data_IF_929262727175
#
_entry.id   IF_929262727175
#
_cell.length_a   1.000
_cell.length_b   1.000
_cell.length_c   1.000
_cell.angle_alpha   90.00
_cell.angle_beta   90.00
_cell.angle_gamma   90.00
#
_symmetry.space_group_name_H-M   'P 1'
#
loop_
_entity.id
_entity.type
_entity.pdbx_description
1 polymer ?
#
# COMPACT_ATOMS: atom_id res chain seq x y z
N UNK A 1 22.08 -1.70 -22.33
CA UNK A 1 22.99 -0.95 -22.45
C UNK A 1 22.79 -0.63 -20.39
N UNK A 2 21.58 -1.47 -19.81
CA UNK A 2 21.44 -1.26 -18.19
C UNK A 2 22.54 -1.97 -17.62
N UNK A 3 23.09 -3.42 -18.52
CA UNK A 3 24.00 -3.99 -17.43
C UNK A 3 25.51 -3.82 -17.98
N UNK A 4 25.83 -2.88 -18.76
CA UNK A 4 27.00 -2.00 -19.31
C UNK A 4 27.10 -1.26 -17.71
N UNK A 5 25.96 -0.59 -17.56
CA UNK A 5 26.00 0.87 -16.66
C UNK A 5 26.05 -0.01 -14.81
N UNK A 6 25.70 -0.96 -15.04
CA UNK A 6 26.13 -1.48 -13.61
C UNK A 6 27.38 -2.03 -13.72
N UNK A 7 28.16 -2.55 -14.68
CA UNK A 7 29.82 -3.25 -14.65
C UNK A 7 30.37 -2.27 -14.33
N UNK A 8 30.38 -0.77 -14.74
CA UNK A 8 31.26 -0.20 -14.61
C UNK A 8 31.13 1.03 -13.43
N UNK A 9 29.70 1.04 -12.71
CA UNK A 9 29.28 0.92 -11.14
C UNK A 9 30.11 0.46 -10.30
N UNK A 10 30.32 -1.15 -10.74
CA UNK A 10 30.58 -2.17 -9.66
C UNK A 10 32.36 -1.91 -9.88
N UNK A 11 32.89 -1.79 -11.08
CA UNK A 11 34.61 -1.55 -11.21
C UNK A 11 35.09 -0.28 -10.37
N UNK A 12 34.39 0.96 -10.15
CA UNK A 12 34.53 1.84 -9.58
C UNK A 12 34.51 1.90 -7.60
N UNK A 13 33.34 0.79 -7.84
CA UNK A 13 33.62 0.94 -5.83
C UNK A 13 34.29 0.09 -5.32
N UNK A 14 34.93 -1.27 -6.23
CA UNK A 14 36.33 -2.38 -6.40
C UNK A 14 37.37 -1.56 -6.39
N UNK A 15 37.93 -0.62 -6.86
CA UNK A 15 39.23 0.27 -7.21
C UNK A 15 39.33 0.78 -5.83
N UNK A 16 38.71 0.96 -4.24
CA UNK A 16 39.12 1.91 -3.64
C UNK A 16 38.97 1.05 -2.24
N UNK A 17 39.00 -0.62 -2.04
CA UNK A 17 39.33 -1.05 -0.87
C UNK A 17 40.08 -1.87 -1.21
N UNK A 18 41.75 -1.90 -0.37
CA UNK A 18 42.53 -2.97 -0.50
C UNK A 18 43.86 -1.39 -0.50
N UNK A 19 44.53 -0.69 0.36
CA UNK A 19 45.16 -0.75 1.24
C UNK A 19 45.71 0.19 1.79
N UNK A 20 45.74 0.27 2.97
CA UNK A 20 46.24 1.27 4.43
C UNK A 20 46.99 0.36 4.39
N UNK A 21 48.77 1.19 4.56
CA UNK A 21 49.64 1.13 5.14
C UNK A 21 50.75 2.22 4.13
N UNK A 22 51.39 2.93 4.72
CA UNK A 22 52.97 3.36 5.46
C UNK A 22 53.76 3.89 3.95
N UNK A 23 53.40 5.17 3.92
CA UNK A 23 54.98 6.00 4.09
C UNK A 23 54.95 7.04 3.49
N UNK A 24 55.41 8.32 4.12
CA UNK A 24 55.11 9.54 3.95
C UNK A 24 56.92 9.50 2.94
N UNK A 25 55.76 9.87 1.17
CA UNK A 25 56.61 10.50 0.37
C UNK A 25 55.55 11.56 -0.37
N UNK A 26 55.41 12.87 -0.53
CA UNK A 26 54.59 13.59 -1.02
C UNK A 26 55.19 14.26 -1.92
N UNK A 27 55.51 13.24 -3.11
CA UNK A 27 55.87 13.38 -4.13
C UNK A 27 54.51 14.36 -4.99
N UNK A 28 54.88 15.76 -5.41
CA UNK A 28 54.20 16.79 -6.44
C UNK A 28 53.83 15.97 -7.29
N UNK A 29 53.00 15.40 -7.03
CA UNK A 29 51.27 14.93 -7.95
C UNK A 29 50.61 16.06 -8.72
N UNK A 30 50.55 16.09 -9.24
CA UNK A 30 49.73 17.32 -10.26
C UNK A 30 48.64 17.53 -9.86
N UNK A 31 48.52 18.61 -9.98
CA UNK A 31 47.32 19.39 -10.09
C UNK A 31 46.05 18.85 -10.93
N UNK A 32 44.98 17.55 -10.47
CA UNK A 32 44.04 16.92 -11.13
C UNK A 32 42.69 17.98 -10.66
N UNK A 33 42.86 19.14 -11.60
CA UNK A 33 41.51 20.81 -11.44
C UNK A 33 40.70 19.08 -11.08
N UNK A 34 39.99 19.22 -10.13
CA UNK A 34 38.61 18.79 -9.59
C UNK A 34 37.75 19.86 -10.00
N UNK A 35 37.30 19.55 -11.06
CA UNK A 35 36.30 20.84 -11.33
C UNK A 35 34.76 20.11 -10.41
N UNK A 36 34.60 21.22 -9.36
CA UNK A 36 33.69 21.13 -8.22
C UNK A 36 32.44 20.66 -9.17
N UNK A 37 31.70 19.62 -9.24
CA UNK A 37 30.47 19.39 -10.03
C UNK A 37 29.20 20.08 -8.77
N UNK A 38 28.41 20.97 -9.46
CA UNK A 38 27.75 21.80 -8.66
C UNK A 38 26.46 20.91 -7.88
N UNK A 39 26.45 20.79 -6.97
CA UNK A 39 25.80 19.86 -6.37
C UNK A 39 23.84 19.93 -6.97
N UNK A 40 23.66 19.02 -7.30
CA UNK A 40 22.82 19.13 -7.75
C UNK A 40 21.56 19.32 -6.80
N UNK A 41 20.78 20.87 -6.92
CA UNK A 41 19.87 21.16 -6.99
C UNK A 41 18.48 21.18 -7.26
N UNK A 42 17.27 20.64 -6.20
CA UNK A 42 16.11 20.27 -6.85
C UNK A 42 15.44 21.40 -7.55
N UNK A 43 14.68 21.43 -8.75
CA UNK A 43 13.65 22.33 -9.02
C UNK A 43 12.66 22.73 -8.15
N UNK A 44 11.94 23.48 -8.34
CA UNK A 44 10.63 24.20 -7.21
C UNK A 44 9.84 23.27 -7.74
N UNK A 45 9.16 22.72 -9.41
CA UNK A 45 8.70 21.58 -9.43
C UNK A 45 9.12 20.22 -8.51
N UNK A 46 10.42 20.07 -8.58
CA UNK A 46 10.43 18.63 -8.01
C UNK A 46 10.16 19.10 -6.30
N UNK A 47 10.51 20.04 -5.99
CA UNK A 47 9.90 19.89 -4.38
C UNK A 47 8.75 20.24 -3.88
N UNK A 48 7.63 20.69 -4.69
CA UNK A 48 6.48 20.62 -4.95
C UNK A 48 5.73 19.40 -5.16
N UNK A 49 6.61 18.56 -6.29
CA UNK A 49 5.75 16.82 -6.37
C UNK A 49 6.28 16.23 -4.96
N UNK A 50 7.85 16.40 -4.63
CA UNK A 50 7.95 15.68 -3.24
C UNK A 50 6.94 16.18 -2.13
N UNK A 51 6.64 17.51 -1.91
CA UNK A 51 5.71 17.57 -1.17
C UNK A 51 4.33 16.85 -1.04
N UNK A 52 3.89 17.11 -2.36
CA UNK A 52 2.59 16.85 -2.60
C UNK A 52 2.51 15.26 -2.34
N UNK A 53 3.57 14.61 -3.02
CA UNK A 53 4.01 13.22 -2.86
C UNK A 53 3.56 12.72 -1.22
N UNK A 54 4.14 13.51 -0.28
CA UNK A 54 4.63 13.12 1.02
C UNK A 54 3.44 13.57 1.95
N UNK A 55 3.00 14.61 2.05
CA UNK A 55 1.64 15.15 2.55
C UNK A 55 0.15 14.37 1.78
N UNK A 56 -0.07 14.42 0.65
CA UNK A 56 -1.30 13.50 0.62
C UNK A 56 -0.58 12.20 -0.11
N UNK A 57 -0.43 11.88 -1.10
CA UNK A 57 -0.40 10.50 -1.95
C UNK A 57 0.35 9.79 -0.33
N UNK A 58 0.96 9.44 0.52
CA UNK A 58 1.57 8.91 1.59
C UNK A 58 0.69 8.52 2.24
N UNK A 59 -0.23 9.65 3.12
CA UNK A 59 -1.44 9.70 3.69
C UNK A 59 -2.51 9.22 3.32
N UNK A 60 -2.71 8.97 1.85
CA UNK A 60 -3.63 8.44 1.52
C UNK A 60 -3.83 6.77 1.80
N UNK A 61 -5.30 6.00 2.18
CA UNK A 61 -5.06 5.05 2.16
C UNK A 61 -6.66 4.79 2.20
N UNK A 62 -7.20 3.51 1.47
CA UNK A 62 -8.29 3.66 0.78
C UNK A 62 -9.64 2.87 2.14
N UNK A 63 -10.41 3.80 1.87
CA UNK A 63 -11.53 3.92 3.55
C UNK A 63 -12.56 4.15 2.96
N UNK A 64 -13.18 4.55 2.07
CA UNK A 64 -14.46 4.57 1.26
C UNK A 64 -15.18 3.26 0.52
N UNK A 65 -15.67 3.05 1.36
CA UNK A 65 -16.40 1.47 0.49
C UNK A 65 -17.24 2.05 -0.14
N UNK A 66 -17.66 1.25 -1.66
CA UNK A 66 -18.33 1.58 -2.04
C UNK A 66 -19.94 0.69 -2.17
N UNK A 67 -21.09 1.98 -2.26
CA UNK A 67 -22.08 1.47 -0.96
C UNK A 67 -23.26 0.24 -2.39
N UNK A 68 -22.74 0.23 -3.10
CA UNK A 68 -23.13 -1.34 -4.18
C UNK A 68 -22.17 -2.24 -3.99
N UNK A 69 -21.17 -2.40 -4.60
CA UNK A 69 -20.31 -3.35 -4.54
C UNK A 69 -19.00 -3.94 -3.36
N UNK A 70 -19.20 -2.84 -2.62
CA UNK A 70 -18.07 -2.73 -1.29
C UNK A 70 -16.62 -3.22 -1.57
N UNK A 71 -16.23 -2.61 -2.70
CA UNK A 71 -15.14 -1.91 -3.22
C UNK A 71 -14.87 -0.81 -2.36
N UNK A 72 -13.37 -1.25 -1.45
CA UNK A 72 -12.80 0.11 -0.84
C UNK A 72 -11.80 1.15 -1.74
N UNK A 73 -12.00 2.19 -1.81
CA UNK A 73 -11.41 3.20 -2.44
C UNK A 73 -10.69 4.33 -1.86
N UNK A 74 -9.97 4.99 -2.75
CA UNK A 74 -9.55 6.33 -1.62
C UNK A 74 -10.83 7.14 -2.12
N UNK A 75 -10.59 8.67 -1.36
CA UNK A 75 -11.75 9.03 -1.07
C UNK A 75 -12.06 10.21 -2.53
N UNK A 76 -10.56 9.94 -2.80
CA UNK A 76 -10.58 11.18 -4.44
C UNK A 76 -11.03 10.38 -5.46
N UNK A 77 -11.12 9.02 -5.34
CA UNK A 77 -11.51 8.52 -6.51
C UNK A 77 -13.36 8.13 -6.20
N UNK A 78 -14.07 8.60 -5.23
CA UNK A 78 -15.51 7.99 -4.86
C UNK A 78 -15.97 9.24 -6.24
N UNK A 79 -16.92 7.97 -6.57
CA UNK A 79 -18.33 8.90 -6.94
C UNK A 79 -19.25 9.25 -5.88
N UNK A 80 -19.98 10.16 -6.66
CA UNK A 80 -21.84 10.98 -4.93
C UNK A 80 -22.29 10.62 -5.85
N UNK A 81 -23.50 9.60 -5.32
CA UNK A 81 -24.78 9.29 -5.79
C UNK A 81 -25.95 10.31 -4.67
N UNK A 82 -27.00 10.62 -5.35
CA UNK A 82 -27.90 10.55 -3.94
C UNK A 82 -28.47 9.90 -3.18
N UNK A 83 -28.17 9.71 -1.86
CA UNK A 83 -28.60 8.80 -0.79
C UNK A 83 -30.12 8.97 -1.07
N UNK A 84 -30.41 7.47 -0.85
CA UNK A 84 -32.27 7.32 -1.24
C UNK A 84 -32.09 6.05 0.43
N UNK A 85 -33.09 6.54 1.25
CA UNK A 85 -33.52 5.86 2.48
C UNK A 85 -34.16 4.81 2.34
N UNK A 86 -34.82 4.52 1.57
CA UNK A 86 -35.79 3.71 1.03
C UNK A 86 -35.08 2.32 -0.15
N UNK A 87 -34.10 2.78 -0.17
CA UNK A 87 -33.37 1.75 -1.32
C UNK A 87 -32.18 0.95 -0.01
N UNK A 88 -32.32 -0.18 -0.60
CA UNK A 88 -32.18 -1.44 -0.01
C UNK A 88 -30.47 -1.73 0.08
N UNK A 89 -29.18 -0.93 0.46
CA UNK A 89 -27.90 -0.98 -0.40
C UNK A 89 -27.54 -1.99 0.01
N UNK A 90 -26.36 -3.19 -0.82
CA UNK A 90 -26.23 -4.51 -0.36
C UNK A 90 -24.95 -4.00 0.51
N UNK A 91 -24.23 -3.13 0.50
CA UNK A 91 -23.02 -3.52 1.66
C UNK A 91 -24.12 -3.27 2.91
N UNK A 92 -25.21 -2.64 3.14
CA UNK A 92 -26.07 -2.48 4.46
C UNK A 92 -26.44 -4.26 4.55
N UNK A 93 -26.84 -4.42 3.46
CA UNK A 93 -27.50 -6.15 3.50
C UNK A 93 -26.34 -6.99 4.16
N UNK A 94 -25.18 -7.33 3.97
CA UNK A 94 -23.94 -7.51 3.92
C UNK A 94 -23.96 -7.76 5.56
N UNK A 95 -23.52 -6.69 5.98
CA UNK A 95 -23.61 -6.15 7.27
C UNK A 95 -24.22 -5.58 8.15
N UNK A 96 -25.56 -6.52 8.07
CA UNK A 96 -26.74 -6.04 9.41
C UNK A 96 -26.73 -5.61 10.87
N UNK A 97 -25.27 -6.03 11.14
CA UNK A 97 -25.21 -5.86 12.47
C UNK A 97 -24.42 -4.31 12.99
N UNK A 98 -23.72 -3.93 12.08
CA UNK A 98 -23.37 -2.61 11.97
C UNK A 98 -23.90 -1.22 11.59
N UNK A 99 -23.97 -0.01 12.30
CA UNK A 99 -24.69 1.11 12.54
C UNK A 99 -24.86 1.16 10.34
N UNK A 100 -25.20 2.39 10.24
CA UNK A 100 -25.19 2.58 8.83
C UNK A 100 -24.05 3.79 8.22
N UNK A 101 -24.52 4.49 9.52
CA UNK A 101 -23.29 5.55 9.35
C UNK A 101 -21.49 4.99 9.41
N UNK A 102 -21.23 3.98 9.88
CA UNK A 102 -19.92 3.29 9.77
C UNK A 102 -19.53 2.66 8.20
N UNK A 103 -20.96 2.03 7.96
CA UNK A 103 -20.75 1.35 6.79
C UNK A 103 -20.83 2.43 5.28
N UNK A 104 -21.76 3.48 5.56
CA UNK A 104 -21.68 3.85 4.38
C UNK A 104 -20.83 5.47 4.47
N UNK A 105 -19.98 5.94 3.27
CA UNK A 105 -19.18 7.39 3.16
C UNK A 105 -20.13 8.23 3.01
N UNK A 106 -20.50 9.10 3.83
CA UNK A 106 -21.35 10.50 3.17
C UNK A 106 -20.69 11.36 2.96
N UNK A 107 -20.73 12.21 1.91
CA UNK A 107 -19.98 13.66 1.24
C UNK A 107 -20.55 14.49 2.24
N UNK A 108 -19.59 15.15 2.76
CA UNK A 108 -19.43 16.46 3.80
C UNK A 108 -20.72 17.49 3.97
N UNK A 109 -21.05 17.79 2.46
CA UNK A 109 -22.13 18.87 2.22
C UNK A 109 -23.10 18.12 1.27
N UNK A 110 -24.40 19.30 2.09
CA UNK A 110 -25.47 18.54 2.03
C UNK A 110 -25.90 18.84 0.06
N UNK A 111 -26.76 18.39 -0.64
CA UNK A 111 -27.67 17.10 0.18
C UNK A 111 -26.71 15.89 0.41
N UNK A 112 -27.34 15.02 0.94
CA UNK A 112 -27.09 13.47 1.77
C UNK A 112 -26.41 13.07 0.49
N UNK A 113 -25.34 12.46 0.10
CA UNK A 113 -24.51 11.71 -1.26
C UNK A 113 -23.94 10.67 -0.40
N UNK A 114 -24.05 9.67 -1.35
CA UNK A 114 -23.48 8.13 -0.82
C UNK A 114 -22.13 8.15 -1.70
N UNK A 115 -21.00 7.66 -1.11
CA UNK A 115 -19.37 7.38 -1.79
C UNK A 115 -20.19 5.68 -3.13
N UNK A 116 -19.70 5.90 -4.46
CA UNK A 116 -19.63 4.86 -4.72
C UNK A 116 -18.53 4.90 -6.12
N UNK A 117 -18.44 3.40 -5.91
CA UNK A 117 -17.21 3.33 -7.55
C UNK A 117 -17.76 3.76 -9.17
N UNK A 118 -16.75 4.24 -9.79
CA UNK A 118 -16.92 4.80 -10.92
C UNK A 118 -18.12 3.81 -11.90
N UNK A 119 -17.52 2.24 -11.91
CA UNK A 119 -18.65 1.61 -12.54
C UNK A 119 -19.55 1.13 -11.88
N UNK A 120 -19.86 1.31 -10.50
CA UNK A 120 -20.96 0.90 -10.01
C UNK A 120 -22.19 2.78 -9.94
N UNK A 121 -21.58 3.92 -10.73
CA UNK A 121 -22.22 5.36 -11.26
C UNK A 121 -23.39 4.88 -11.51
N UNK A 122 -22.97 4.14 -12.64
CA UNK A 122 -24.66 3.79 -13.51
C UNK A 122 -24.86 2.89 -13.01
N UNK A 123 -26.35 2.46 -13.25
CA UNK A 123 -26.57 0.99 -13.11
C UNK A 123 -26.77 -0.14 -13.85
N UNK A 124 -26.36 0.18 -15.53
CA UNK A 124 -25.83 -0.68 -16.37
C UNK A 124 -24.32 -1.40 -16.26
N UNK A 125 -23.27 -0.73 -15.16
CA UNK A 125 -22.42 -1.11 -14.94
C UNK A 125 -21.85 -1.39 -13.68
N UNK A 126 -22.88 -1.62 -12.75
CA UNK A 126 -22.56 -2.02 -11.76
C UNK A 126 -22.47 -3.33 -11.40
N UNK A 127 -21.34 -3.53 -10.45
CA UNK A 127 -21.21 -5.58 -10.13
C UNK A 127 -22.07 -5.35 -8.83
N UNK A 128 -21.92 -6.36 -9.27
CA UNK A 128 -22.89 -7.52 -8.20
C UNK A 128 -21.75 -7.50 -7.13
N UNK A 129 -22.88 -7.01 -5.64
CA UNK A 129 -22.14 -7.52 -4.42
C UNK A 129 -21.25 -8.55 -4.16
N UNK A 130 -20.23 -9.15 -3.39
CA UNK A 130 -19.57 -10.08 -3.31
C UNK A 130 -20.04 -10.55 -2.19
N UNK A 131 -21.33 -11.26 -1.95
CA UNK A 131 -22.39 -11.96 -0.50
C UNK A 131 -20.90 -13.17 -0.22
N UNK A 132 -20.06 -13.31 0.55
CA UNK A 132 -19.56 -14.41 1.06
C UNK A 132 -20.58 -15.18 1.80
N UNK A 133 -20.17 -16.65 1.36
CA UNK A 133 -21.08 -17.95 1.28
C UNK A 133 -20.34 -18.14 3.05
N UNK A 134 -21.42 -18.63 3.71
CA UNK A 134 -21.33 -18.83 5.13
C UNK A 134 -19.85 -20.44 4.90
N UNK A 135 -19.28 -19.81 5.97
CA UNK A 135 -18.26 -20.94 6.48
C UNK A 135 -18.97 -22.39 6.50
N UNK A 136 -18.38 -23.29 5.73
CA UNK A 136 -18.80 -24.80 6.11
C UNK A 136 -18.84 -24.92 7.55
N UNK A 137 -19.45 -26.11 7.60
CA UNK A 137 -19.66 -26.70 8.95
C UNK A 137 -18.23 -27.19 9.14
N UNK A 138 -17.61 -28.14 8.40
CA UNK A 138 -16.74 -28.75 8.40
C UNK A 138 -15.10 -27.66 9.19
N UNK A 139 -15.42 -26.89 8.29
CA UNK A 139 -14.05 -25.56 8.46
C UNK A 139 -14.19 -25.07 9.90
N UNK A 140 -15.68 -24.70 10.38
CA UNK A 140 -16.10 -24.07 11.86
C UNK A 140 -15.64 -25.00 12.72
N UNK A 141 -15.51 -26.80 12.57
CA UNK A 141 -15.49 -27.79 13.56
C UNK A 141 -14.10 -27.33 14.06
N UNK A 142 -13.11 -27.40 13.04
CA UNK A 142 -11.56 -26.81 12.94
C UNK A 142 -11.20 -25.67 14.64
N UNK A 143 -10.52 -25.90 15.53
CA UNK A 143 -10.29 -24.89 15.98
C UNK A 143 -9.62 -23.91 15.50
N UNK A 144 -9.95 -22.37 15.99
CA UNK A 144 -9.51 -21.37 15.10
C UNK A 144 -7.70 -21.01 14.45
N UNK A 145 -6.72 -21.41 15.66
CA UNK A 145 -5.62 -21.43 15.63
C UNK A 145 -5.00 -22.76 14.44
N UNK A 146 -6.16 -23.72 14.42
CA UNK A 146 -5.38 -24.84 13.45
C UNK A 146 -5.87 -24.76 12.05
N UNK A 147 -7.22 -23.73 12.12
CA UNK A 147 -7.82 -23.62 10.92
C UNK A 147 -7.00 -22.64 9.36
N UNK A 148 -5.50 -22.50 9.64
CA UNK A 148 -4.13 -22.36 8.96
C UNK A 148 -4.17 -23.28 8.24
N UNK A 149 -4.15 -24.89 9.08
CA UNK A 149 -3.51 -25.96 8.40
C UNK A 149 -4.85 -26.21 7.64
N UNK A 150 -5.89 -25.88 6.97
CA UNK A 150 -6.56 -25.84 6.15
C UNK A 150 -6.60 -25.27 4.60
N UNK A 151 -5.63 -24.35 4.82
CA UNK A 151 -5.92 -23.11 3.44
C UNK A 151 -4.30 -24.41 2.06
N UNK A 152 -5.34 -24.55 1.36
CA UNK A 152 -3.99 -25.12 0.26
C UNK A 152 -3.33 -24.48 -0.28
N UNK A 153 -3.00 -23.25 0.00
CA UNK A 153 -2.17 -21.88 -0.36
C UNK A 153 -1.10 -22.06 0.75
N UNK A 154 0.10 -22.66 1.16
CA UNK A 154 0.77 -22.36 2.30
C UNK A 154 1.64 -21.07 1.17
N UNK A 155 1.95 -19.96 2.00
CA UNK A 155 2.73 -18.70 1.47
C UNK A 155 3.55 -19.13 2.32
N UNK A 156 4.84 -20.00 1.48
CA UNK A 156 6.45 -19.52 2.34
C UNK A 156 7.11 -18.10 1.78
N UNK A 157 6.40 -17.21 2.46
CA UNK A 157 6.87 -15.89 1.96
C UNK A 157 8.04 -15.49 3.07
N UNK A 158 9.35 -15.94 2.33
CA UNK A 158 10.35 -15.60 3.10
C UNK A 158 10.96 -14.03 3.03
N UNK A 159 9.83 -13.52 3.51
CA UNK A 159 10.18 -12.00 3.98
C UNK A 159 11.61 -11.63 4.79
N UNK A 160 12.62 -11.08 3.20
CA UNK A 160 13.89 -10.78 2.95
C UNK A 160 14.28 -10.47 5.17
N UNK A 161 15.78 -10.87 5.34
CA UNK A 161 16.75 -10.46 6.02
C UNK A 161 16.64 -8.93 6.57
N UNK A 162 16.08 -8.70 8.01
CA UNK A 162 16.33 -7.15 8.00
C UNK A 162 17.50 -7.11 8.65
N UNK A 163 18.70 -6.36 7.46
CA UNK A 163 20.03 -5.76 8.21
C UNK A 163 19.72 -4.54 8.96
N UNK A 164 20.52 -4.84 10.04
CA UNK A 164 19.83 -4.37 11.23
C UNK A 164 19.88 -2.80 11.31
N UNK A 165 20.28 -2.00 10.34
CA UNK A 165 20.01 -0.06 10.35
C UNK A 165 19.23 0.65 9.25
N UNK A 166 18.48 -0.07 8.24
CA UNK A 166 18.08 1.04 7.35
C UNK A 166 16.45 0.89 6.63
N UNK A 167 15.22 0.56 8.15
CA UNK A 167 14.21 0.63 7.73
C UNK A 167 13.12 0.30 9.03
N UNK A 168 13.28 2.23 9.15
CA UNK A 168 12.01 2.54 10.31
C UNK A 168 10.26 2.41 9.65
N UNK A 169 10.45 1.94 8.11
CA UNK A 169 9.53 1.45 7.40
C UNK A 169 9.11 0.24 7.43
N UNK A 170 9.63 -0.97 8.22
CA UNK A 170 10.12 -2.58 7.85
C UNK A 170 9.48 -2.96 9.08
N UNK A 171 8.57 -2.38 9.30
CA UNK A 171 8.16 -2.94 10.58
C UNK A 171 6.89 -4.13 10.33
N UNK A 172 7.31 -5.27 10.70
CA UNK A 172 6.24 -6.86 10.75
C UNK A 172 5.33 -6.47 10.79
N UNK A 173 4.29 -6.08 9.88
CA UNK A 173 2.34 -5.68 10.06
C UNK A 173 1.77 -6.97 9.55
N UNK A 174 2.29 -8.10 10.87
CA UNK A 174 0.75 -8.89 10.37
C UNK A 174 -0.24 -8.44 9.32
N UNK A 175 -0.97 -9.03 8.60
CA UNK A 175 -1.82 -8.93 7.74
C UNK A 175 -3.14 -9.40 8.77
N UNK A 176 -3.65 -8.49 9.26
CA UNK A 176 -4.57 -9.15 10.21
C UNK A 176 -6.04 -8.89 9.11
N UNK A 177 -6.69 -9.51 8.52
CA UNK A 177 -7.95 -8.79 7.86
C UNK A 177 -8.98 -9.67 8.69
N UNK A 178 -10.04 -9.00 8.51
CA UNK A 178 -11.82 -9.93 8.94
C UNK A 178 -12.29 -10.38 7.48
N UNK A 179 -12.86 -11.39 7.62
CA UNK A 179 -13.41 -12.15 6.66
C UNK A 179 -14.46 -12.16 7.27
N UNK A 180 -15.51 -11.38 7.32
CA UNK A 180 -16.62 -11.95 8.00
C UNK A 180 -16.20 -11.91 9.84
N UNK A 181 -16.78 -12.68 10.23
CA UNK A 181 -16.67 -12.65 12.05
C UNK A 181 -15.31 -13.86 12.10
N UNK A 182 -14.71 -13.89 11.73
CA UNK A 182 -13.00 -14.28 12.09
C UNK A 182 -11.83 -13.41 11.87
N UNK A 183 -10.94 -13.21 12.67
CA UNK A 183 -9.60 -12.86 12.48
C UNK A 183 -8.88 -13.69 12.42
N UNK A 184 -8.17 -13.14 10.39
CA UNK A 184 -7.23 -14.22 9.70
C UNK A 184 -5.73 -13.40 10.46
N UNK A 185 -4.94 -14.35 10.84
CA UNK A 185 -3.76 -13.85 10.78
C UNK A 185 -2.61 -14.05 10.30
N UNK A 186 -2.35 -13.52 9.29
CA UNK A 186 -1.22 -13.66 8.07
C UNK A 186 0.30 -13.44 8.73
N UNK A 187 1.28 -14.20 8.89
CA UNK A 187 2.54 -14.09 9.83
C UNK A 187 3.55 -13.50 8.13
#
# INVERSE_FOLDING_TARGET
MLRQLQNQLQALQNGNILNTSYTSRFSTIDNQRYIPTNPWIPSQKFNKLLNTFETNILNQFICAPCAFCGRLMYPEKCEWLPYNENFPYPLLQAYPEKPFDSLLTFHTRPPNRIAVCLSCKKPSTRYAFPFLYPVPNEIKAVPLGRRMYLSPVFMHCSLGRNSANSAIYSEYRTLTGTMNFQKIHVL
#
